data_IF_079359839947
#
_entry.id   IF_079359839947
#
_cell.length_a   1.000
_cell.length_b   1.000
_cell.length_c   1.000
_cell.angle_alpha   90.00
_cell.angle_beta   90.00
_cell.angle_gamma   90.00
#
_symmetry.space_group_name_H-M   'P 1'
#
loop_
_entity.id
_entity.type
_entity.pdbx_description
1 polymer ?
#
# COMPACT_ATOMS: atom_id res chain seq x y z
N UNK A 1 -11.14 -0.40 -29.36
CA UNK A 1 -10.43 -1.26 -28.90
C UNK A 1 -9.69 -0.69 -27.36
N UNK A 2 -10.92 0.09 -26.87
CA UNK A 2 -10.45 1.03 -25.12
C UNK A 2 -11.17 0.70 -24.25
N UNK A 3 -12.59 -0.39 -24.20
CA UNK A 3 -13.29 -0.91 -22.99
C UNK A 3 -12.49 -2.02 -22.21
N UNK A 4 -11.73 -2.70 -22.68
CA UNK A 4 -10.92 -3.47 -21.86
C UNK A 4 -9.87 -3.02 -20.88
N UNK A 5 -9.64 -2.22 -21.41
CA UNK A 5 -8.03 -1.60 -20.13
C UNK A 5 -8.99 -0.84 -18.67
N UNK A 6 -10.10 -0.15 -19.02
CA UNK A 6 -10.99 0.53 -18.15
C UNK A 6 -11.28 -0.50 -17.35
N UNK A 7 -11.62 -1.86 -17.60
CA UNK A 7 -12.23 -3.05 -17.10
C UNK A 7 -11.13 -3.50 -16.26
N UNK A 8 -9.79 -3.80 -17.02
CA UNK A 8 -8.77 -4.11 -16.41
C UNK A 8 -7.90 -3.24 -15.14
N UNK A 9 -7.68 -1.85 -15.11
CA UNK A 9 -7.47 -1.09 -14.02
C UNK A 9 -8.38 -1.16 -12.93
N UNK A 10 -9.80 -0.82 -13.14
CA UNK A 10 -11.21 -1.21 -11.84
C UNK A 10 -10.42 -2.77 -11.02
N UNK A 11 -10.63 -3.49 -11.69
CA UNK A 11 -10.17 -5.09 -11.27
C UNK A 11 -8.77 -5.23 -10.58
N UNK A 12 -7.72 -4.33 -11.48
CA UNK A 12 -6.61 -4.33 -10.29
C UNK A 12 -6.82 -3.61 -9.06
N UNK A 13 -7.25 -2.62 -9.25
CA UNK A 13 -7.03 -1.99 -7.87
C UNK A 13 -8.10 -2.69 -6.46
N UNK A 14 -9.45 -2.85 -7.11
CA UNK A 14 -10.39 -4.17 -6.37
C UNK A 14 -9.69 -5.07 -5.93
N UNK A 15 -8.87 -5.62 -6.79
CA UNK A 15 -7.92 -7.01 -6.57
C UNK A 15 -6.57 -6.72 -5.52
N UNK A 16 -6.18 -5.35 -5.76
CA UNK A 16 -4.81 -4.67 -4.69
C UNK A 16 -5.89 -4.68 -3.03
N UNK A 17 -7.08 -4.55 -3.42
CA UNK A 17 -7.45 -3.64 -2.04
C UNK A 17 -8.28 -5.29 -1.62
N UNK A 18 -8.52 -6.07 -2.24
CA UNK A 18 -8.86 -7.60 -1.69
C UNK A 18 -7.40 -8.22 -1.30
N UNK A 19 -6.02 -8.65 -1.78
CA UNK A 19 -5.09 -8.71 -1.65
C UNK A 19 -4.73 -8.22 -0.07
N UNK A 20 -4.89 -6.71 -0.10
CA UNK A 20 -4.20 -6.18 1.08
C UNK A 20 -4.97 -6.45 2.23
N UNK A 21 -6.17 -6.60 2.30
CA UNK A 21 -7.29 -7.31 3.33
C UNK A 21 -6.64 -9.05 3.54
N UNK A 22 -6.40 -9.64 2.39
CA UNK A 22 -6.46 -11.07 2.64
C UNK A 22 -5.29 -11.99 3.22
N UNK A 23 -4.02 -10.41 2.85
CA UNK A 23 -2.82 -10.95 2.85
C UNK A 23 -2.32 -11.30 4.06
N UNK A 24 -2.26 -10.15 5.21
CA UNK A 24 -2.16 -10.15 6.55
C UNK A 24 -2.51 -11.09 7.54
N UNK A 25 -3.55 -11.63 6.83
CA UNK A 25 -4.58 -12.53 7.99
C UNK A 25 -3.65 -14.33 7.75
N UNK A 26 -3.74 -13.96 6.43
CA UNK A 26 -2.74 -15.64 5.50
C UNK A 26 -1.17 -15.89 6.32
N UNK A 27 -0.65 -14.92 6.10
CA UNK A 27 0.28 -14.27 6.72
C UNK A 27 0.44 -14.46 8.41
N UNK A 28 -0.47 -13.44 9.11
CA UNK A 28 -0.42 -14.09 10.60
C UNK A 28 -0.92 -15.41 11.03
N UNK A 29 -1.75 -16.24 9.98
CA UNK A 29 -1.90 -17.33 10.13
C UNK A 29 -1.21 -18.42 10.29
N UNK A 30 -0.19 -18.51 9.24
CA UNK A 30 1.47 -19.30 8.73
C UNK A 30 2.04 -19.12 10.01
N UNK A 31 2.50 -17.33 10.33
CA UNK A 31 3.90 -17.37 11.44
C UNK A 31 3.38 -18.15 12.67
N UNK A 32 1.73 -18.12 13.03
CA UNK A 32 1.38 -18.47 14.00
C UNK A 32 1.51 -20.01 14.00
N UNK A 33 1.34 -20.72 12.73
CA UNK A 33 2.24 -22.16 12.91
C UNK A 33 3.71 -22.35 12.54
N UNK A 34 4.20 -21.53 12.06
CA UNK A 34 5.44 -21.62 11.76
C UNK A 34 5.81 -21.73 13.43
N UNK A 35 5.41 -20.46 14.13
CA UNK A 35 5.76 -20.95 15.87
C UNK A 35 5.44 -22.28 16.32
N UNK A 36 4.35 -22.99 16.07
CA UNK A 36 3.73 -23.90 16.83
C UNK A 36 4.13 -25.29 16.27
N UNK A 37 4.90 -25.24 14.73
CA UNK A 37 5.42 -26.03 14.26
C UNK A 37 6.63 -27.34 14.24
N UNK A 38 7.64 -26.26 15.03
CA UNK A 38 9.19 -26.34 15.26
C UNK A 38 9.97 -27.57 14.92
N UNK A 39 10.90 -27.95 14.78
CA UNK A 39 11.69 -28.71 15.11
C UNK A 39 12.41 -27.73 16.06
N UNK A 40 12.08 -27.31 17.81
CA UNK A 40 12.52 -27.16 18.94
C UNK A 40 13.10 -25.55 18.74
N UNK A 41 12.91 -24.47 18.53
CA UNK A 41 13.08 -23.33 18.48
C UNK A 41 13.43 -23.12 19.97
N UNK A 42 13.94 -22.52 20.92
CA UNK A 42 14.33 -21.81 22.13
C UNK A 42 13.58 -20.85 22.23
N UNK A 43 13.15 -20.56 23.73
CA UNK A 43 12.15 -19.48 24.15
C UNK A 43 12.67 -18.06 23.79
N UNK A 44 13.90 -17.75 23.52
CA UNK A 44 14.02 -16.55 22.73
C UNK A 44 13.87 -16.54 21.68
N UNK A 45 14.33 -17.36 20.74
CA UNK A 45 13.77 -17.26 19.32
C UNK A 45 11.96 -17.12 19.17
N UNK A 46 11.18 -17.28 20.11
CA UNK A 46 9.63 -17.53 19.86
C UNK A 46 9.53 -16.02 20.11
N UNK A 47 9.84 -15.47 21.02
CA UNK A 47 9.78 -14.13 21.37
C UNK A 47 10.52 -13.01 20.25
N UNK A 48 11.18 -13.26 19.57
CA UNK A 48 11.90 -11.98 18.80
C UNK A 48 10.99 -12.75 17.41
N UNK A 49 10.75 -13.47 17.01
CA UNK A 49 9.88 -13.95 15.86
C UNK A 49 8.00 -13.21 16.09
N UNK A 50 7.91 -12.85 17.60
CA UNK A 50 6.07 -12.70 17.76
C UNK A 50 6.64 -11.12 17.32
N UNK A 51 7.96 -10.45 17.83
CA UNK A 51 8.50 -9.38 17.89
C UNK A 51 8.47 -9.01 16.55
N UNK A 52 9.59 -9.32 15.51
CA UNK A 52 9.27 -9.41 14.42
C UNK A 52 7.84 -9.14 13.60
N UNK A 53 6.84 -10.27 13.70
CA UNK A 53 6.12 -10.41 12.78
C UNK A 53 4.73 -8.91 13.41
N UNK A 54 4.83 -8.57 14.89
CA UNK A 54 4.41 -8.12 15.39
C UNK A 54 5.06 -6.11 14.09
N UNK A 55 6.09 -5.92 14.29
CA UNK A 55 6.57 -5.13 13.52
C UNK A 55 6.42 -4.97 12.43
N UNK A 56 5.98 -6.24 11.50
CA UNK A 56 5.82 -6.35 9.90
C UNK A 56 4.05 -5.77 10.22
N UNK A 57 3.33 -6.17 10.66
CA UNK A 57 2.19 -6.17 10.65
C UNK A 57 1.67 -4.79 10.76
N UNK A 58 2.56 -3.94 11.62
CA UNK A 58 2.58 -2.39 12.35
C UNK A 58 3.00 -1.45 11.09
N UNK A 59 4.02 -2.25 10.48
CA UNK A 59 4.34 -1.52 9.12
C UNK A 59 3.43 -1.51 8.14
N UNK A 60 2.63 -2.93 7.65
CA UNK A 60 1.62 -2.97 6.49
C UNK A 60 0.30 -1.78 7.45
N UNK A 61 -0.04 -2.27 8.75
CA UNK A 61 -1.21 -0.86 8.71
C UNK A 61 -1.07 0.46 8.64
N UNK A 62 0.35 0.82 8.98
CA UNK A 62 0.79 2.08 8.88
C UNK A 62 0.45 2.32 7.02
N UNK A 63 0.94 1.51 6.16
CA UNK A 63 0.94 0.98 4.69
C UNK A 63 -0.27 1.45 4.32
N UNK A 64 -1.13 0.60 4.62
CA UNK A 64 -2.44 0.41 4.54
C UNK A 64 -3.33 1.74 4.83
N UNK A 65 -3.13 2.58 5.94
CA UNK A 65 -3.50 4.12 6.29
C UNK A 65 -3.02 4.95 5.60
N UNK A 66 -2.19 4.86 5.09
CA UNK A 66 -1.59 5.87 4.00
C UNK A 66 -1.77 5.97 2.79
N UNK A 67 -2.31 4.86 2.20
CA UNK A 67 -3.29 4.65 0.84
C UNK A 67 -4.41 4.67 0.91
N UNK A 68 -5.13 4.54 1.75
CA UNK A 68 -6.57 4.77 2.26
C UNK A 68 -6.67 6.75 2.37
N UNK A 69 -5.73 7.16 2.51
CA UNK A 69 -5.92 8.43 2.88
C UNK A 69 -5.50 9.26 1.76
N UNK A 70 -4.45 8.57 0.51
CA UNK A 70 -4.61 8.83 -0.41
C UNK A 70 -5.20 8.23 -1.56
N UNK A 71 -5.85 7.53 -1.27
CA UNK A 71 -7.21 7.25 -2.17
C UNK A 71 -8.56 8.46 -2.00
N UNK A 72 -8.70 8.76 -0.66
CA UNK A 72 -9.66 9.77 -0.17
C UNK A 72 -9.18 11.02 -0.89
N UNK A 73 -7.95 11.86 -0.90
CA UNK A 73 -7.40 12.72 -1.65
C UNK A 73 -7.24 12.64 -3.06
N UNK A 74 -7.53 11.60 -3.71
CA UNK A 74 -7.62 11.43 -5.47
C UNK A 74 -8.93 11.36 -5.26
N UNK A 75 -10.02 10.93 -4.51
CA UNK A 75 -11.73 10.84 -4.69
C UNK A 75 -11.87 12.56 -4.52
N UNK A 76 -11.50 13.04 -3.83
CA UNK A 76 -11.44 14.74 -3.88
C UNK A 76 -11.22 15.64 -4.84
N UNK A 77 -9.98 14.74 -5.00
CA UNK A 77 -9.84 15.83 -6.26
C UNK A 77 -10.51 15.80 -8.05
N UNK A 78 -10.68 14.52 -7.97
CA UNK A 78 -11.81 13.92 -9.10
C UNK A 78 -13.11 14.57 -8.91
N UNK A 79 -13.57 14.47 -7.57
CA UNK A 79 -15.22 15.31 -7.50
C UNK A 79 -14.69 16.61 -7.73
N UNK A 80 -13.97 17.52 -7.33
CA UNK A 80 -13.43 18.95 -7.76
C UNK A 80 -13.46 19.31 -9.21
N UNK A 81 -12.43 17.79 -9.52
CA UNK A 81 -12.17 17.95 -10.68
C UNK A 81 -13.71 18.01 -11.52
N UNK A 82 -14.71 17.07 -11.45
CA UNK A 82 -15.79 16.98 -11.89
C UNK A 82 -17.07 17.92 -11.50
N UNK A 83 -16.81 18.85 -10.55
CA UNK A 83 -17.59 20.09 -10.25
C UNK A 83 -17.07 21.42 -10.96
N UNK A 84 -15.63 21.63 -11.47
CA UNK A 84 -15.19 22.45 -11.84
C UNK A 84 -15.80 22.20 -13.43
N UNK A 85 -16.06 20.60 -14.06
CA UNK A 85 -16.17 20.20 -15.48
C UNK A 85 -17.45 20.83 -15.39
N UNK A 86 -18.90 20.37 -14.40
CA UNK A 86 -20.10 20.76 -14.53
C UNK A 86 -20.29 22.06 -14.93
N UNK A 87 -19.33 23.01 -14.11
CA UNK A 87 -19.49 25.10 -14.34
C UNK A 87 -18.55 25.19 -15.40
N UNK A 88 -17.71 24.41 -16.22
CA UNK A 88 -17.10 25.02 -17.45
C UNK A 88 -17.75 25.69 -18.35
N UNK A 89 -19.40 25.21 -19.14
CA UNK A 89 -19.58 26.10 -19.83
C UNK A 89 -19.69 27.67 -19.40
N UNK A 90 -19.55 27.66 -18.21
CA UNK A 90 -19.43 29.26 -17.56
C UNK A 90 -18.01 29.84 -17.77
N UNK A 91 -17.12 28.75 -17.25
CA UNK A 91 -15.55 29.34 -17.20
C UNK A 91 -14.87 28.56 -18.29
N UNK A 92 -15.11 28.15 -19.36
CA UNK A 92 -13.98 28.44 -20.66
C UNK A 92 -13.27 26.80 -20.51
N UNK A 93 -13.04 25.56 -19.75
CA UNK A 93 -12.50 24.80 -18.98
C UNK A 93 -13.32 23.32 -19.67
N UNK A 94 -12.65 23.30 -21.11
CA UNK A 94 -13.42 21.70 -21.88
C UNK A 94 -12.48 20.34 -21.12
N UNK A 95 -13.05 19.17 -20.59
CA UNK A 95 -12.88 18.05 -19.73
C UNK A 95 -12.20 17.44 -20.88
N UNK A 96 -10.65 17.34 -20.94
CA UNK A 96 -10.29 16.14 -21.82
C UNK A 96 -9.82 15.08 -21.33
N UNK A 97 -10.30 13.81 -22.33
CA UNK A 97 -10.10 12.29 -21.82
C UNK A 97 -8.21 12.57 -21.40
N UNK A 98 -7.52 13.23 -21.54
CA UNK A 98 -6.33 13.05 -21.65
C UNK A 98 -5.96 13.27 -20.14
N UNK A 99 -6.32 14.74 -19.92
CA UNK A 99 -6.20 15.47 -18.82
C UNK A 99 -6.60 14.00 -17.16
N UNK A 100 -7.87 13.56 -17.94
CA UNK A 100 -8.77 12.26 -16.68
C UNK A 100 -7.61 10.95 -17.17
N UNK A 101 -6.90 10.75 -17.94
CA UNK A 101 -5.95 9.68 -17.61
C UNK A 101 -4.91 10.09 -17.13
N UNK A 102 -4.51 11.36 -17.00
CA UNK A 102 -3.07 11.84 -16.40
C UNK A 102 -3.28 11.87 -14.88
N UNK A 103 -4.74 12.20 -14.55
CA UNK A 103 -4.96 12.35 -13.05
C UNK A 103 -5.26 11.15 -12.46
N UNK A 104 -5.71 9.68 -13.11
CA UNK A 104 -5.97 8.58 -12.58
C UNK A 104 -4.33 7.79 -12.32
N UNK A 105 -3.73 7.79 -13.67
CA UNK A 105 -2.26 7.47 -13.12
C UNK A 105 -1.60 8.22 -12.14
N UNK A 106 -1.53 9.32 -11.92
CA UNK A 106 -0.78 10.06 -10.64
C UNK A 106 -1.93 9.78 -9.53
N UNK A 107 -2.95 9.77 -9.35
CA UNK A 107 -3.56 9.06 -8.15
C UNK A 107 -3.11 7.32 -7.63
N UNK A 108 -3.18 6.74 -9.01
CA UNK A 108 -2.64 5.47 -8.62
C UNK A 108 -1.09 5.44 -8.20
N UNK A 109 -0.34 6.18 -8.84
CA UNK A 109 1.44 6.25 -8.26
C UNK A 109 1.56 6.57 -7.21
N UNK A 110 0.37 7.71 -6.69
CA UNK A 110 0.47 8.19 -5.24
C UNK A 110 0.02 7.41 -4.28
N UNK A 111 -1.11 6.45 -4.99
CA UNK A 111 -1.40 5.38 -4.07
C UNK A 111 0.00 3.97 -3.77
N UNK A 112 0.63 3.63 -4.71
CA UNK A 112 1.66 2.86 -4.64
C UNK A 112 2.53 3.41 -3.77
N UNK A 113 2.79 4.78 -4.10
CA UNK A 113 3.55 5.85 -3.31
C UNK A 113 3.41 5.77 -1.97
N UNK A 114 2.59 5.56 -1.60
CA UNK A 114 2.02 5.90 -0.03
C UNK A 114 1.83 4.58 0.55
N UNK A 115 2.03 3.69 -0.36
CA UNK A 115 1.94 2.04 0.26
C UNK A 115 2.96 1.32 0.63
N UNK A 116 4.26 2.19 0.24
CA UNK A 116 5.91 1.77 -0.04
C UNK A 116 6.25 2.58 0.56
N UNK A 117 6.06 3.97 1.84
CA UNK A 117 6.77 4.35 1.98
C UNK A 117 7.20 3.64 3.29
N UNK A 118 5.98 3.15 3.79
CA UNK A 118 6.74 2.49 5.54
C UNK A 118 7.51 1.59 5.25
N UNK A 119 7.36 0.87 4.33
CA UNK A 119 7.80 -0.55 4.22
C UNK A 119 9.40 0.03 4.01
N UNK A 120 9.36 0.84 2.75
CA UNK A 120 11.11 1.06 2.28
C UNK A 120 11.63 1.77 3.57
N UNK A 121 10.78 2.65 4.25
CA UNK A 121 11.70 3.35 5.18
C UNK A 121 12.58 2.34 6.59
N UNK A 122 11.10 1.25 7.03
CA UNK A 122 11.26 0.02 7.84
C UNK A 122 12.52 -0.74 7.59
N UNK A 123 12.99 -1.05 6.06
CA UNK A 123 13.65 -2.16 5.69
C UNK A 123 14.70 -1.36 5.56
N UNK A 124 14.83 -0.30 5.20
CA UNK A 124 16.29 0.73 5.60
C UNK A 124 16.60 0.97 6.97
N UNK A 125 15.99 1.32 7.80
CA UNK A 125 16.12 1.29 8.88
C UNK A 125 16.94 -0.08 9.64
N UNK A 126 16.33 -1.58 8.99
CA UNK A 126 16.91 -2.75 9.57
C UNK A 126 17.77 -3.17 8.80
N UNK A 127 18.29 -2.39 7.52
CA UNK A 127 19.49 -2.68 6.98
C UNK A 127 20.67 -1.57 7.74
N UNK A 128 20.41 -0.33 8.22
CA UNK A 128 21.35 0.50 9.09
C UNK A 128 21.78 -0.63 10.15
N UNK A 129 20.59 -1.04 11.26
CA UNK A 129 21.02 -1.75 12.63
C UNK A 129 21.66 -2.84 12.27
N UNK A 130 21.56 -4.05 10.89
CA UNK A 130 22.70 -4.85 10.38
C UNK A 130 23.95 -4.59 10.02
N UNK A 131 23.92 -3.88 9.48
CA UNK A 131 25.24 -3.15 8.69
C UNK A 131 25.83 -2.44 10.33
N UNK A 132 25.79 -1.86 11.21
CA UNK A 132 25.80 -1.96 12.62
C UNK A 132 26.31 -2.85 13.77
N UNK A 133 25.90 -3.85 13.89
CA UNK A 133 26.11 -5.07 14.36
C UNK A 133 27.12 -5.84 13.47
N UNK A 134 27.43 -6.08 12.37
CA UNK A 134 28.26 -6.69 11.74
C UNK A 134 29.58 -5.71 11.85
N UNK A 135 29.84 -4.64 12.05
CA UNK A 135 31.30 -3.58 12.21
C UNK A 135 32.11 -3.99 13.81
N UNK A 136 30.55 -4.75 14.75
CA UNK A 136 31.25 -4.51 16.11
C UNK A 136 31.24 -5.90 16.47
N UNK A 137 31.05 -6.71 15.55
CA UNK A 137 31.53 -7.98 15.92
C UNK A 137 33.10 -8.34 15.52
#
# INVERSE_FOLDING_TARGET
MTNSTHKGTKRLAMQTVRLAVAVPQVVSIRMARMALSGPNPTSRDRTEFQRMGAEKLEAFGESWNAMAWQMLRANQALTLSMMRSWWSPWFGGQPSLASAMQQAQGAALGVLGAGMAPVSRRARANAKRLGKSIIWS
#
